data_IF_021250821000
#
_entry.id   IF_021250821000
#
_cell.length_a   1.000
_cell.length_b   1.000
_cell.length_c   1.000
_cell.angle_alpha   90.00
_cell.angle_beta   90.00
_cell.angle_gamma   90.00
#
_symmetry.space_group_name_H-M   'P 1'
#
loop_
_entity.id
_entity.type
_entity.pdbx_description
1 polymer ?
#
# COMPACT_ATOMS: atom_id res chain seq x y z
N UNK A 1 -4.41 0.05 -13.33
CA UNK A 1 -3.92 0.79 -12.54
C UNK A 1 -3.06 0.23 -11.42
N UNK A 2 -3.79 -0.46 -10.25
CA UNK A 2 -2.97 -1.37 -9.39
C UNK A 2 -2.49 -2.26 -10.20
N UNK A 3 -2.35 -2.99 -11.48
CA UNK A 3 -1.70 -3.74 -11.68
C UNK A 3 -0.01 -2.98 -11.94
N UNK A 4 0.06 -1.59 -12.48
CA UNK A 4 1.07 -1.04 -13.14
C UNK A 4 2.05 -0.95 -11.95
N UNK A 5 1.49 -1.09 -10.47
CA UNK A 5 2.51 -0.92 -9.37
C UNK A 5 2.78 -2.08 -8.93
N UNK A 6 4.31 -1.65 -8.74
CA UNK A 6 5.34 -3.19 -8.28
C UNK A 6 4.57 -4.06 -6.94
N UNK A 7 4.75 -5.34 -7.32
CA UNK A 7 4.25 -6.10 -6.03
C UNK A 7 4.83 -5.67 -4.39
N UNK A 8 5.81 -4.84 -4.10
CA UNK A 8 6.10 -4.56 -3.05
C UNK A 8 4.98 -3.34 -2.64
N UNK A 9 4.33 -2.85 -3.47
CA UNK A 9 3.46 -1.47 -2.71
C UNK A 9 2.15 -2.29 -3.15
N UNK A 10 1.57 -2.91 -3.75
CA UNK A 10 0.24 -3.80 -3.83
C UNK A 10 0.28 -4.26 -2.97
N UNK A 11 1.21 -5.50 -2.25
CA UNK A 11 1.02 -6.09 -1.35
C UNK A 11 0.60 -5.76 0.17
N UNK A 12 1.42 -4.44 0.54
CA UNK A 12 1.34 -4.32 1.88
C UNK A 12 -0.35 -3.44 1.51
N UNK A 13 -0.44 -2.98 0.88
CA UNK A 13 -1.83 -1.93 0.32
C UNK A 13 -2.99 -3.05 0.67
N UNK A 14 -3.16 -3.87 -0.04
CA UNK A 14 -3.87 -5.32 -0.44
C UNK A 14 -4.02 -5.68 1.33
N UNK A 15 -3.38 -5.79 2.20
CA UNK A 15 -3.40 -6.14 3.17
C UNK A 15 -3.69 -5.88 4.19
N UNK A 16 -3.32 -4.50 4.14
CA UNK A 16 -4.04 -3.38 4.91
C UNK A 16 -5.92 -2.63 5.08
N UNK A 17 -6.42 -2.95 3.13
CA UNK A 17 -7.84 -3.23 2.89
C UNK A 17 -8.58 -4.28 3.62
N UNK A 18 -7.66 -5.41 3.85
CA UNK A 18 -8.20 -6.27 4.31
C UNK A 18 -8.53 -7.06 5.83
N UNK A 19 -8.01 -5.24 6.19
CA UNK A 19 -7.72 -5.47 7.93
C UNK A 19 -6.94 -5.24 8.69
N UNK A 20 -5.50 -6.10 8.06
CA UNK A 20 -4.43 -5.86 8.86
C UNK A 20 -4.21 -4.86 9.02
N UNK A 21 -2.95 -4.78 10.32
CA UNK A 21 -2.26 -3.58 11.21
C UNK A 21 -1.26 -3.50 10.54
N UNK A 22 -0.86 -1.82 10.39
CA UNK A 22 0.83 -1.88 10.06
C UNK A 22 1.24 -2.50 10.50
N UNK A 23 1.47 -2.98 11.46
CA UNK A 23 2.88 -4.20 12.39
C UNK A 23 2.13 -5.40 12.24
N UNK A 24 0.70 -5.85 11.32
CA UNK A 24 1.09 -6.87 11.47
C UNK A 24 1.59 -7.32 10.26
N UNK A 25 1.36 -6.12 8.95
CA UNK A 25 1.78 -6.76 7.68
C UNK A 25 3.24 -6.28 7.70
N UNK A 26 4.11 -5.69 8.67
CA UNK A 26 5.13 -5.51 8.67
C UNK A 26 6.10 -6.71 9.21
N UNK A 27 5.24 -7.63 9.84
CA UNK A 27 5.91 -8.89 10.75
C UNK A 27 5.49 -9.78 9.53
N UNK A 28 4.73 -9.64 8.69
CA UNK A 28 4.42 -10.67 7.86
C UNK A 28 5.66 -10.86 6.36
N UNK A 29 5.34 -9.42 6.08
CA UNK A 29 6.42 -9.40 5.32
C UNK A 29 7.94 -9.16 5.89
N UNK A 30 8.14 -9.41 6.56
CA UNK A 30 9.40 -8.85 6.64
C UNK A 30 10.05 -7.56 6.71
N UNK A 31 9.53 -6.52 7.10
CA UNK A 31 10.01 -5.19 6.28
C UNK A 31 9.44 -4.33 8.16
N UNK A 32 10.69 -3.27 8.05
CA UNK A 32 10.65 -2.25 9.30
C UNK A 32 8.97 -1.55 8.94
N UNK A 33 8.56 -1.33 9.73
CA UNK A 33 7.32 -0.23 10.32
C UNK A 33 7.04 0.63 9.28
N UNK A 34 8.12 1.57 9.80
CA UNK A 34 7.95 2.73 8.56
C UNK A 34 7.78 2.70 7.03
N UNK A 35 8.89 1.52 6.47
CA UNK A 35 8.60 0.83 5.16
C UNK A 35 7.47 0.56 4.91
N UNK A 36 6.48 -0.35 5.45
CA UNK A 36 4.81 -0.68 5.18
C UNK A 36 4.07 0.68 5.40
N UNK A 37 4.24 1.73 6.15
CA UNK A 37 3.75 2.77 6.15
C UNK A 37 4.02 3.78 5.18
N UNK A 38 5.10 3.82 4.71
CA UNK A 38 5.59 4.72 3.42
C UNK A 38 4.92 4.28 2.05
N UNK A 39 5.08 3.03 2.14
CA UNK A 39 4.56 2.12 0.57
C UNK A 39 2.96 2.35 0.57
N UNK A 40 2.53 1.75 2.15
CA UNK A 40 1.21 1.97 1.99
C UNK A 40 0.25 3.68 1.51
N UNK A 41 1.22 4.54 2.05
CA UNK A 41 0.84 5.98 1.50
C UNK A 41 1.21 6.68 0.36
N UNK A 42 1.62 5.86 -0.14
CA UNK A 42 2.60 6.39 -1.39
C UNK A 42 1.33 5.27 -2.22
N UNK A 43 1.28 3.93 -2.36
CA UNK A 43 0.07 3.65 -3.02
C UNK A 43 -1.05 4.12 -2.56
N UNK A 44 -1.60 4.49 -1.83
CA UNK A 44 -3.18 5.81 -1.90
C UNK A 44 -3.07 6.64 -2.58
N UNK A 45 -1.91 7.34 -2.55
CA UNK A 45 -1.45 8.62 -3.12
C UNK A 45 -1.59 8.49 -4.52
N UNK A 46 -0.92 7.63 -5.02
CA UNK A 46 -1.29 7.08 -6.49
C UNK A 46 -2.47 7.08 -7.18
N UNK A 47 -3.58 6.21 -6.61
CA UNK A 47 -4.99 5.96 -6.69
C UNK A 47 -5.77 7.32 -6.43
N UNK A 48 -5.67 7.83 -5.64
CA UNK A 48 -6.23 9.31 -5.00
C UNK A 48 -6.05 10.15 -6.40
N UNK A 49 -4.59 10.05 -6.89
CA UNK A 49 -4.07 11.00 -8.02
C UNK A 49 -5.04 10.84 -9.53
N UNK A 50 -5.01 9.67 -9.41
CA UNK A 50 -5.58 8.79 -10.79
C UNK A 50 -7.23 8.71 -10.92
N UNK A 51 -7.65 8.96 -9.35
CA UNK A 51 -9.22 9.19 -9.07
C UNK A 51 -9.67 10.60 -10.00
N UNK A 52 -8.34 11.48 -8.96
CA UNK A 52 -8.96 12.96 -9.31
C UNK A 52 -8.43 12.90 -10.81
N UNK A 53 -7.68 12.62 -11.46
CA UNK A 53 -7.67 12.96 -13.27
C UNK A 53 -8.83 12.67 -13.86
N UNK A 54 -9.83 11.82 -13.45
CA UNK A 54 -11.42 11.67 -13.80
C UNK A 54 -12.45 12.42 -13.51
N UNK A 55 -12.09 13.19 -12.53
CA UNK A 55 -12.66 14.21 -12.09
C UNK A 55 -12.29 15.65 -12.89
#
# INVERSE_FOLDING_TARGET
>A
IVGLLPKEYRIPFAMHVSGFKYREIAEKLGLPLGTVKSRIFFTRQRLQGQLRDFV
#
